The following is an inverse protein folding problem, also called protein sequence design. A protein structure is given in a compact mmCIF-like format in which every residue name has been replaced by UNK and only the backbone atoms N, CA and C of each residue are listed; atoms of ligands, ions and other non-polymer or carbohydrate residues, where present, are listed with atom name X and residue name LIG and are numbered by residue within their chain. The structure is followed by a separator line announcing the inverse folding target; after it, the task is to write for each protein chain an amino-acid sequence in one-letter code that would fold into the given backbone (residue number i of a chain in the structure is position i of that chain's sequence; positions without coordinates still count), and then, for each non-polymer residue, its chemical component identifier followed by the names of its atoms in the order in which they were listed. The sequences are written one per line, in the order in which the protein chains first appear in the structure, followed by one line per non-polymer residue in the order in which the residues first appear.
data_IF_155346793293
#
_entry.id   IF_155346793293
#
_cell.length_a   1.000
_cell.length_b   1.000
_cell.length_c   1.000
_cell.angle_alpha   90.00
_cell.angle_beta   90.00
_cell.angle_gamma   90.00
#
_symmetry.space_group_name_H-M   'P 1'
#
loop_
_entity.id
_entity.type
_entity.pdbx_description
1 polymer ?
#
# COMPACT_ATOMS: atom_id res chain seq x y z
N UNK A 1 19.45 -12.85 2.25
CA UNK A 1 18.93 -11.43 1.89
C UNK A 1 16.90 -11.61 2.19
N UNK A 2 16.72 -11.51 2.77
CA UNK A 2 15.54 -11.46 3.30
C UNK A 2 14.06 -10.19 2.78
N UNK A 3 13.56 -10.55 2.60
CA UNK A 3 12.18 -9.38 2.06
C UNK A 3 12.22 -9.13 3.35
N UNK A 4 10.51 -7.90 2.63
CA UNK A 4 9.50 -7.43 3.44
C UNK A 4 8.41 -8.00 3.47
N UNK A 5 7.37 -8.75 4.53
CA UNK A 5 6.05 -8.71 4.76
C UNK A 5 5.43 -8.49 5.40
N UNK A 6 3.84 -8.26 5.33
CA UNK A 6 3.27 -7.32 6.22
C UNK A 6 1.88 -8.72 6.12
N UNK A 7 1.05 -8.85 7.28
CA UNK A 7 -0.33 -9.23 7.33
C UNK A 7 -0.85 -8.25 7.93
N UNK A 8 -1.82 -8.19 7.51
CA UNK A 8 -2.97 -6.65 7.94
C UNK A 8 -4.60 -7.06 7.71
N UNK A 9 -5.24 -6.79 8.61
CA UNK A 9 -6.59 -7.24 9.23
C UNK A 9 -6.89 -5.12 8.75
N UNK A 10 -7.64 -5.01 8.11
CA UNK A 10 -9.05 -3.68 7.81
C UNK A 10 -10.51 -4.13 8.24
N UNK A 11 -11.01 -3.28 9.79
CA UNK A 11 -12.21 -3.19 9.75
C UNK A 11 -13.07 -1.79 9.74
N UNK A 12 -13.72 -1.50 9.04
CA UNK A 12 -14.08 0.08 8.54
C UNK A 12 -15.54 -0.25 8.28
N UNK A 13 -15.92 1.45 8.51
CA UNK A 13 -17.41 1.46 7.85
C UNK A 13 -17.64 2.00 6.80
N UNK A 14 -18.11 1.84 5.43
CA UNK A 14 -18.44 2.12 4.27
C UNK A 14 -19.47 3.19 4.15
N UNK A 15 -20.34 4.23 4.34
CA UNK A 15 -21.24 4.47 5.01
C UNK A 15 -22.38 3.35 6.06
N UNK A 16 -23.03 2.83 6.10
CA UNK A 16 -23.49 1.70 6.67
C UNK A 16 -23.13 0.56 5.96
N UNK A 17 -21.95 -0.13 5.96
CA UNK A 17 -22.15 -1.22 5.56
C UNK A 17 -20.69 -1.59 5.85
N UNK A 18 -20.55 -2.50 7.11
CA UNK A 18 -19.27 -3.23 7.29
C UNK A 18 -18.33 -3.47 6.34
N UNK A 19 -17.13 -2.91 6.40
CA UNK A 19 -15.98 -3.59 5.82
C UNK A 19 -14.88 -4.52 6.58
N UNK A 20 -14.80 -5.48 5.90
CA UNK A 20 -13.51 -6.57 6.83
C UNK A 20 -13.04 -7.06 5.87
N UNK A 21 -11.44 -6.47 5.62
CA UNK A 21 -10.60 -7.20 4.62
C UNK A 21 -9.22 -7.05 5.60
N UNK A 22 -8.51 -8.97 4.79
CA UNK A 22 -7.53 -9.39 5.29
C UNK A 22 -6.69 -9.22 4.30
N UNK A 23 -5.38 -8.93 4.21
CA UNK A 23 -4.42 -9.35 3.53
C UNK A 23 -2.87 -9.64 3.70
N UNK A 24 -2.32 -10.74 3.03
CA UNK A 24 -0.90 -10.79 2.88
C UNK A 24 -0.38 -10.00 1.72
N UNK A 25 0.98 -9.46 1.89
CA UNK A 25 1.89 -9.12 1.02
C UNK A 25 3.27 -9.26 1.45
N UNK A 26 3.84 -9.62 0.41
CA UNK A 26 5.71 -10.31 0.25
C UNK A 26 6.30 -9.79 -0.64
N UNK A 27 7.20 -8.52 -0.18
CA UNK A 27 8.29 -7.86 -1.33
C UNK A 27 9.89 -8.58 -1.06
N UNK A 28 10.45 -8.16 -2.15
CA UNK A 28 11.67 -8.46 -2.01
C UNK A 28 12.62 -7.53 -1.19
N UNK A 29 14.00 -7.83 -0.96
CA UNK A 29 14.75 -6.59 -0.13
C UNK A 29 14.55 -5.17 -0.80
N UNK A 30 14.41 -5.10 -2.01
CA UNK A 30 14.24 -3.62 -2.48
C UNK A 30 12.89 -3.44 -2.29
N UNK A 31 11.95 -3.40 -1.42
CA UNK A 31 10.66 -3.66 -1.60
C UNK A 31 9.94 -3.38 -2.54
N UNK A 32 10.32 -4.67 -3.69
CA UNK A 32 9.33 -5.13 -4.70
C UNK A 32 7.96 -5.83 -4.51
N UNK A 33 7.08 -5.52 -4.97
CA UNK A 33 6.15 -6.72 -4.57
C UNK A 33 6.15 -8.01 -5.22
N UNK A 34 6.13 -9.16 -4.60
CA UNK A 34 6.11 -10.53 -5.05
C UNK A 34 4.69 -11.36 -4.87
N UNK A 35 4.49 -11.09 -3.82
CA UNK A 35 2.56 -11.58 -3.80
C UNK A 35 1.90 -10.67 -3.09
N UNK A 36 0.78 -11.00 -3.65
CA UNK A 36 -0.70 -10.32 -2.61
C UNK A 36 -1.33 -10.63 -2.56
N UNK A 37 -2.01 -11.23 -1.32
CA UNK A 37 -3.43 -12.15 -1.15
C UNK A 37 -4.39 -10.87 -1.07
N UNK A 38 -5.16 -10.72 -0.79
CA UNK A 38 -6.50 -10.10 -0.31
C UNK A 38 -7.74 -10.74 -0.09
N UNK A 39 -8.36 -10.95 0.88
CA UNK A 39 -9.87 -11.30 0.62
C UNK A 39 -10.47 -10.49 1.79
N UNK A 40 -12.12 -10.26 1.18
CA UNK A 40 -13.09 -9.40 1.91
C UNK A 40 -14.20 -10.33 2.50
N UNK A 41 -13.78 -10.19 4.15
CA UNK A 41 -15.12 -10.89 5.01
C UNK A 41 -16.04 -10.95 4.67
N UNK A 42 -17.36 -11.94 4.70
CA UNK A 42 -18.67 -11.71 4.48
C UNK A 42 -19.11 -12.93 3.32
N UNK A 43 -20.66 -12.56 3.28
CA UNK A 43 -21.09 -13.35 2.66
C UNK A 43 -20.94 -14.21 1.44
N UNK A 44 -20.68 -12.74 0.68
CA UNK A 44 -20.03 -13.58 -0.80
C UNK A 44 -18.55 -13.59 -0.83
N UNK A 45 -17.76 -13.85 0.18
CA UNK A 45 -16.33 -14.17 0.58
C UNK A 45 -15.33 -13.60 -0.96
N UNK A 46 -14.51 -12.63 -0.99
CA UNK A 46 -14.24 -12.79 -2.60
C UNK A 46 -12.71 -12.45 -1.88
N UNK A 47 -12.08 -12.89 -2.84
CA UNK A 47 -10.39 -13.06 -2.68
C UNK A 47 -9.82 -12.49 -3.89
N UNK A 48 -8.51 -12.04 -3.90
CA UNK A 48 -7.64 -11.24 -4.95
C UNK A 48 -6.25 -12.24 -4.48
N UNK A 49 -5.26 -12.91 -5.38
CA UNK A 49 -4.18 -13.25 -5.70
C UNK A 49 -3.59 -12.83 -6.56
N UNK A 50 -2.67 -12.22 -6.19
CA UNK A 50 -1.50 -11.80 -7.45
C UNK A 50 -0.20 -11.92 -7.08
N UNK A 51 0.90 -12.39 -8.23
CA UNK A 51 1.92 -12.50 -8.21
C UNK A 51 2.92 -11.96 -9.25
N UNK A 52 3.97 -11.21 -8.61
CA UNK A 52 4.90 -10.23 -9.25
C UNK A 52 6.48 -10.86 -9.78
N UNK A 53 6.68 -10.53 -10.87
CA UNK A 53 8.25 -11.26 -10.99
C UNK A 53 9.56 -9.74 -10.40
N UNK A 54 8.45 -9.13 -9.90
CA UNK A 54 9.72 -8.06 -9.27
C UNK A 54 10.25 -7.23 -10.75
N UNK A 55 9.74 -7.38 -12.00
CA UNK A 55 10.27 -6.66 -12.60
C UNK A 55 9.28 -5.99 -13.46
N UNK A 56 8.04 -6.44 -13.08
CA UNK A 56 6.88 -5.35 -13.25
C UNK A 56 5.62 -5.83 -14.04
N UNK A 57 5.89 -7.22 -14.05
CA UNK A 57 4.92 -8.22 -14.58
C UNK A 57 3.98 -9.13 -13.56
N UNK A 58 3.08 -9.15 -14.08
CA UNK A 58 1.76 -9.70 -13.11
C UNK A 58 1.28 -10.77 -13.47
N UNK A 59 1.15 -12.00 -12.60
CA UNK A 59 0.10 -13.33 -12.99
C UNK A 59 -1.15 -13.27 -11.56
N UNK A 60 -2.59 -13.64 -12.37
CA UNK A 60 -3.73 -14.25 -11.33
C UNK A 60 -3.22 -15.18 -10.50
N UNK A 61 -3.68 -15.96 -9.70
CA UNK A 61 -3.56 -17.10 -9.19
C UNK A 61 -3.73 -18.05 -10.14
N UNK A 62 -3.81 -18.18 -11.20
CA UNK A 62 -3.59 -19.38 -12.08
C UNK A 62 -2.42 -19.55 -12.95
N UNK A 63 -1.87 -18.14 -12.30
CA UNK A 63 -0.44 -17.62 -13.43
C UNK A 63 -0.67 -17.25 -14.64
N UNK A 64 -1.88 -16.51 -14.72
CA UNK A 64 -2.13 -16.37 -16.09
C UNK A 64 -1.50 -14.66 -16.02
N UNK A 65 -0.80 -14.24 -17.23
CA UNK A 65 -0.56 -13.06 -17.26
C UNK A 65 -1.82 -11.65 -17.42
N UNK A 66 -1.62 -10.78 -16.54
CA UNK A 66 -2.33 -9.16 -16.51
C UNK A 66 -1.57 -8.37 -17.28
N UNK A 67 -1.48 -8.42 -18.28
CA UNK A 67 -0.55 -7.02 -19.15
C UNK A 67 -1.00 -5.87 -19.01
N UNK A 68 -2.05 -5.60 -18.68
CA UNK A 68 -3.07 -4.31 -17.75
C UNK A 68 -2.09 -3.91 -17.07
N UNK A 69 -1.56 -4.68 -16.14
CA UNK A 69 -0.57 -3.92 -14.75
C UNK A 69 1.10 -4.60 -15.31
N UNK A 70 1.20 -4.38 -16.38
CA UNK A 70 2.37 -4.18 -16.80
C UNK A 70 3.48 -2.43 -16.09
N UNK A 71 5.01 -2.87 -15.99
CA UNK A 71 5.50 -2.09 -15.27
C UNK A 71 4.97 -1.07 -14.05
N UNK A 72 4.14 -1.82 -13.38
CA UNK A 72 3.76 -2.05 -11.51
C UNK A 72 5.11 -2.50 -10.86
N UNK A 73 5.69 -1.82 -10.07
CA UNK A 73 6.52 -2.18 -9.02
C UNK A 73 5.60 -2.48 -7.80
N UNK A 74 4.87 -1.35 -7.01
CA UNK A 74 4.07 -1.55 -5.75
C UNK A 74 2.18 -2.19 -5.79
N UNK A 75 2.30 -2.11 -4.79
CA UNK A 75 0.42 -2.48 -4.72
C UNK A 75 -0.61 -1.00 -3.93
N UNK A 76 -1.73 -0.50 -4.41
CA UNK A 76 -2.38 0.46 -3.31
C UNK A 76 -3.29 -0.35 -3.24
N UNK A 77 -3.63 -0.65 -1.85
CA UNK A 77 -4.61 -1.22 -1.44
C UNK A 77 -6.10 0.05 -0.71
N UNK A 78 -6.62 0.49 -1.41
CA UNK A 78 -7.35 1.91 -0.67
C UNK A 78 -8.12 1.58 0.74
N UNK A 79 -8.21 0.96 1.40
CA UNK A 79 -8.04 0.59 2.85
C UNK A 79 -6.99 0.69 4.03
N UNK A 80 -6.05 1.03 3.51
CA UNK A 80 -4.18 1.43 4.15
C UNK A 80 -3.83 1.94 4.01
N UNK A 81 -3.37 2.91 4.84
CA UNK A 81 -1.99 3.24 4.98
C UNK A 81 -0.30 2.88 4.77
N UNK A 82 -0.86 1.68 5.05
CA UNK A 82 0.69 0.71 4.59
C UNK A 82 1.40 0.66 3.50
N UNK A 83 0.59 0.53 2.54
CA UNK A 83 0.87 0.85 1.18
C UNK A 83 2.03 1.56 0.33
N UNK A 84 0.89 2.85 1.42
CA UNK A 84 1.40 4.28 1.05
C UNK A 84 3.73 3.98 1.23
N UNK A 85 3.83 2.99 2.14
CA UNK A 85 5.17 2.75 2.55
C UNK A 85 6.34 2.21 1.43
N UNK A 86 5.80 1.95 0.38
CA UNK A 86 5.86 0.19 -0.44
C UNK A 86 6.99 1.48 -1.56
N UNK A 87 6.43 2.41 -2.10
CA UNK A 87 7.08 3.23 -2.80
C UNK A 87 8.15 4.24 -2.06
N UNK A 88 7.52 4.81 -1.28
CA UNK A 88 8.87 5.42 -0.01
C UNK A 88 10.23 4.93 -0.06
N UNK A 89 10.08 3.83 0.40
CA UNK A 89 11.27 2.50 0.67
C UNK A 89 12.18 2.21 -0.46
N UNK A 90 11.20 1.97 -1.54
CA UNK A 90 11.46 1.61 -2.53
C UNK A 90 12.36 2.51 -3.63
N UNK A 91 12.10 3.67 -3.38
CA UNK A 91 12.39 5.14 -4.28
C UNK A 91 13.25 5.78 -3.37
N UNK A 92 13.44 5.61 -1.98
CA UNK A 92 14.62 6.15 -1.42
C UNK A 92 15.15 7.50 -1.48
N UNK A 93 13.66 8.65 -2.11
CA UNK A 93 13.94 10.03 -2.71
C UNK A 93 14.42 10.77 -1.32
N UNK A 94 15.16 12.05 -2.18
CA UNK A 94 15.83 13.17 -0.82
C UNK A 94 15.02 14.08 -1.04
N UNK A 95 14.67 15.11 -0.23
CA UNK A 95 14.08 16.56 -0.25
C UNK A 95 14.02 16.57 -1.53
N UNK A 96 13.19 17.19 -1.74
CA UNK A 96 13.18 17.74 -3.33
C UNK A 96 12.40 17.08 -4.70
N UNK A 97 12.99 15.74 -4.55
CA UNK A 97 13.04 15.26 -5.56
C UNK A 97 11.76 14.47 -5.61
N UNK A 98 10.72 14.33 -6.52
CA UNK A 98 9.76 13.70 -6.93
C UNK A 98 10.14 12.69 -7.93
N UNK A 99 8.93 11.69 -8.03
CA UNK A 99 8.73 10.52 -9.10
C UNK A 99 7.06 10.27 -9.04
N UNK A 100 7.19 9.87 -10.45
CA UNK A 100 5.76 9.08 -11.08
C UNK A 100 6.09 7.82 -11.01
N UNK A 101 5.01 6.94 -10.08
CA UNK A 101 5.11 5.52 -10.93
C UNK A 101 3.61 5.18 -11.14
N UNK A 102 3.81 4.17 -11.64
CA UNK A 102 2.29 3.11 -11.71
C UNK A 102 2.22 1.74 -11.05
N UNK A 103 1.02 2.05 -10.00
CA UNK A 103 1.19 1.08 -8.75
C UNK A 103 -0.24 0.09 -9.50
N UNK A 104 -0.10 -1.12 -9.01
CA UNK A 104 -1.45 -1.85 -8.85
C UNK A 104 -2.47 -1.41 -7.52
N UNK A 105 -3.71 -0.84 -8.09
CA UNK A 105 -4.29 -0.15 -7.47
C UNK A 105 -5.88 -1.35 -7.21
N UNK A 106 -6.04 -1.63 -5.76
CA UNK A 106 -6.87 -2.25 -5.25
C UNK A 106 -7.89 -1.43 -4.85
N UNK A 107 -9.17 -1.50 -5.27
CA UNK A 107 -10.08 -0.78 -4.56
C UNK A 107 -10.85 -1.88 -4.09
N UNK A 108 -10.77 -1.77 -2.74
CA UNK A 108 -11.05 -3.13 -1.64
C UNK A 108 -12.81 -3.67 -1.81
N UNK A 109 -13.23 -2.42 -1.67
CA UNK A 109 -14.83 -2.75 -1.49
C UNK A 109 -15.26 -3.75 -2.53
N UNK A 110 -14.94 -3.08 -3.89
CA UNK A 110 -15.63 -3.39 -5.11
C UNK A 110 -14.38 -4.39 -5.65
N UNK A 111 -13.16 -4.55 -5.03
CA UNK A 111 -12.75 -5.93 -5.24
C UNK A 111 -12.04 -5.95 -6.75
N UNK A 112 -11.70 -4.65 -6.76
CA UNK A 112 -11.31 -4.37 -8.29
C UNK A 112 -9.79 -4.15 -8.26
N UNK A 113 -9.42 -4.93 -9.77
CA UNK A 113 -7.68 -4.39 -9.52
C UNK A 113 -7.48 -3.52 -10.94
N UNK A 114 -6.61 -2.45 -10.59
CA UNK A 114 -6.63 -1.77 -11.84
C UNK A 114 -4.92 -1.29 -11.71
N UNK A 115 -4.29 -0.68 -13.29
CA UNK A 115 -3.41 0.32 -12.61
C UNK A 115 -3.65 2.04 -12.51
N UNK A 116 -3.17 2.50 -11.37
CA UNK A 116 -3.01 3.77 -11.31
C UNK A 116 -1.47 4.25 -11.15
N UNK A 117 -1.47 5.30 -11.80
CA UNK A 117 -0.49 6.48 -11.66
C UNK A 117 -0.88 7.45 -10.57
N UNK A 118 0.80 7.23 -10.01
CA UNK A 118 0.48 8.36 -8.39
C UNK A 118 2.00 9.14 -8.61
N UNK A 119 2.31 9.93 -7.69
CA UNK A 119 3.04 10.95 -7.95
C UNK A 119 4.12 11.10 -6.56
N UNK A 120 5.13 10.89 -5.82
CA UNK A 120 5.62 11.10 -4.78
C UNK A 120 6.13 11.85 -4.65
N UNK A 121 6.55 12.82 -3.53
CA UNK A 121 7.41 13.69 -3.60
C UNK A 121 8.13 14.13 -2.52
N UNK A 122 9.87 14.10 -2.35
CA UNK A 122 10.03 13.98 -0.81
C UNK A 122 9.78 15.58 -0.49
N UNK A 123 9.17 15.63 0.67
CA UNK A 123 9.47 17.36 1.09
C UNK A 123 10.10 17.46 2.50
N UNK A 124 10.95 16.41 3.40
CA UNK A 124 11.51 16.89 4.43
C UNK A 124 11.77 15.61 4.66
N UNK A 125 13.22 15.41 5.03
CA UNK A 125 13.73 13.98 5.74
C UNK A 125 14.08 14.80 7.17
N UNK A 126 13.54 14.19 8.07
CA UNK A 126 13.95 14.57 9.43
C UNK A 126 14.96 13.90 10.31
N UNK A 127 15.32 13.39 11.47
CA UNK A 127 15.79 12.19 12.28
C UNK A 127 15.40 11.38 12.79
N UNK A 128 13.58 11.42 13.08
CA UNK A 128 12.39 10.73 13.57
C UNK A 128 11.93 10.52 12.81
N UNK A 129 11.36 11.52 11.78
CA UNK A 129 10.13 11.17 10.67
C UNK A 129 10.62 11.65 9.13
N UNK A 130 9.69 11.78 8.33
CA UNK A 130 9.71 12.01 6.84
C UNK A 130 8.52 12.52 6.53
N UNK A 131 8.01 13.65 5.84
CA UNK A 131 7.53 13.93 5.29
C UNK A 131 7.83 14.04 3.42
N UNK A 132 6.19 13.39 3.08
CA UNK A 132 5.91 12.71 1.71
C UNK A 132 4.40 13.77 0.95
N UNK A 133 4.60 14.52 -0.25
CA UNK A 133 3.46 14.42 -1.07
C UNK A 133 3.16 13.24 -1.64
N UNK A 134 1.73 12.60 -1.35
CA UNK A 134 1.26 11.91 -2.28
C UNK A 134 0.16 12.63 -3.12
N UNK A 135 0.19 12.28 -4.64
CA UNK A 135 -0.53 12.97 -5.40
C UNK A 135 -1.27 11.58 -6.41
N UNK A 136 -2.98 11.65 -6.50
CA UNK A 136 -3.10 10.68 -7.44
C UNK A 136 -3.26 11.42 -8.85
N UNK A 137 -2.20 10.95 -9.60
CA UNK A 137 -2.34 11.69 -11.45
C UNK A 137 -3.34 11.38 -12.04
N UNK A 138 -4.40 10.73 -11.63
CA UNK A 138 -5.76 10.90 -12.91
C UNK A 138 -6.84 11.71 -11.88
N UNK A 139 -6.50 12.44 -10.96
CA UNK A 139 -7.56 13.14 -9.80
C UNK A 139 -6.69 14.46 -9.42
N UNK A 140 -7.41 14.92 -9.11
CA UNK A 140 -6.88 16.80 -7.85
C UNK A 140 -6.37 15.65 -6.99
N UNK A 141 -6.72 14.92 -6.56
CA UNK A 141 -6.67 14.06 -4.99
C UNK A 141 -5.02 14.43 -4.58
N UNK A 142 -5.01 15.50 -3.43
CA UNK A 142 -3.21 15.63 -3.00
C UNK A 142 -3.28 15.22 -1.45
N UNK A 143 -2.50 14.49 -0.74
CA UNK A 143 -2.26 14.38 0.25
C UNK A 143 -1.13 14.19 0.77
N UNK A 144 -0.49 15.39 2.23
CA UNK A 144 0.87 14.85 3.13
C UNK A 144 0.84 14.37 3.76
N UNK A 145 1.62 13.12 3.46
CA UNK A 145 1.86 12.22 4.85
C UNK A 145 3.12 12.28 5.31
N UNK A 146 2.92 11.87 6.40
CA UNK A 146 4.42 12.25 7.82
C UNK A 146 4.37 10.81 7.84
N UNK A 147 5.77 9.99 7.76
CA UNK A 147 5.80 8.75 7.76
C UNK A 147 7.24 8.46 9.10
N UNK A 148 7.51 7.41 9.83
CA UNK A 148 8.41 7.43 10.32
C UNK A 148 9.87 6.90 9.74
N UNK A 149 10.96 6.16 10.71
CA UNK A 149 11.99 6.48 10.29
C UNK A 149 11.78 4.80 9.38
N UNK A 150 10.69 4.09 9.78
CA UNK A 150 10.78 2.89 8.85
C UNK A 150 9.82 2.83 7.61
N UNK A 151 9.37 4.06 7.13
CA UNK A 151 8.64 4.71 6.21
C UNK A 151 7.03 4.80 6.42
N UNK A 152 6.86 3.86 7.78
CA UNK A 152 5.45 3.93 7.93
C UNK A 152 4.75 5.14 8.38
N UNK A 153 3.67 4.99 7.34
CA UNK A 153 2.71 6.53 7.75
C UNK A 153 2.49 6.00 9.19
N UNK A 154 2.51 7.51 9.84
CA UNK A 154 2.20 7.82 10.95
C UNK A 154 0.74 8.77 11.21
N UNK A 155 0.81 9.60 10.08
CA UNK A 155 -0.40 10.56 9.74
C UNK A 155 -0.48 10.81 8.34
N UNK A 156 -1.72 10.39 8.01
CA UNK A 156 -2.30 10.69 6.71
C UNK A 156 -3.27 11.70 6.99
N UNK A 157 -3.52 12.84 6.75
CA UNK A 157 -4.31 13.92 7.22
C UNK A 157 -5.92 13.45 6.73
N UNK A 158 -6.77 13.57 7.58
CA UNK A 158 -8.21 13.41 7.83
C UNK A 158 -8.43 11.79 7.41
N UNK A 159 -7.86 10.94 7.01
CA UNK A 159 -7.82 9.69 6.64
C UNK A 159 -7.32 8.73 7.71
N UNK A 160 -6.17 8.82 8.57
CA UNK A 160 -5.52 8.04 9.11
C UNK A 160 -4.33 8.52 10.07
N UNK A 161 -4.57 7.81 11.38
CA UNK A 161 -3.38 7.89 12.45
C UNK A 161 -3.02 6.79 12.69
N UNK A 162 -1.18 6.72 12.84
CA UNK A 162 -1.05 5.33 13.86
C UNK A 162 -1.11 5.71 15.30
N UNK A 163 -1.84 4.21 15.90
CA UNK A 163 -2.20 4.25 17.22
C UNK A 163 -0.85 3.45 17.80
N UNK A 164 -0.06 3.69 19.03
CA UNK A 164 1.05 2.95 19.42
C UNK A 164 -0.01 2.18 20.31
N UNK A 165 0.74 0.79 20.55
CA UNK A 165 0.25 0.44 21.74
C UNK A 165 0.58 0.97 23.23
N UNK A 166 -0.72 0.99 23.71
CA UNK A 166 -0.32 1.54 25.32
C UNK A 166 0.78 0.09 25.92
N UNK A 167 1.51 0.56 27.04
CA UNK A 167 2.63 -0.68 27.54
C UNK A 167 1.61 -1.45 28.51
N UNK A 168 0.41 -1.35 28.72
CA UNK A 168 -0.69 -2.07 29.26
C UNK A 168 -0.91 -3.48 28.81
N UNK A 169 -0.91 -3.73 27.13
CA UNK A 169 -1.23 -5.07 27.19
C UNK A 169 -0.76 -5.85 26.63
N UNK A 170 -0.22 -6.38 28.07
CA UNK A 170 0.03 -7.59 28.01
C UNK A 170 -0.91 -8.44 26.99
N UNK A 171 -0.89 -9.46 26.15
CA UNK A 171 -1.71 -9.91 25.84
C UNK A 171 -1.23 -11.36 26.80
N UNK A 172 -2.25 -12.14 27.59
CA UNK A 172 -2.35 -13.04 27.87
C UNK A 172 -2.16 -14.68 27.11
#
# INVERSE_FOLDING_TARGET
DEGVAADGLVIAMDGQTPIRVRYQLNCDAGWRVRTLALAKMGEAGRQIELHADGAGHWTDAAHRPIPALDGCLDVDISVTPFTNTLPIRRLGLKPGEATEIAAVYIAAEEMQVRMMRQRYTCLEVGPDFARYRYENVASDFTAELTVNIEGLVIEYPQLWSMVWPTQEQKLC
#
